data_IF_207265654596
#
_entry.id   IF_207265654596
#
_cell.length_a   1.000
_cell.length_b   1.000
_cell.length_c   1.000
_cell.angle_alpha   90.00
_cell.angle_beta   90.00
_cell.angle_gamma   90.00
#
_symmetry.space_group_name_H-M   'P 1'
#
loop_
_entity.id
_entity.type
_entity.pdbx_description
1 polymer ?
#
# COMPACT_ATOMS: atom_id res chain seq x y z
N UNK A 1 -21.88 -24.80 -12.34
CA UNK A 1 -21.14 -24.02 -11.88
C UNK A 1 -20.51 -24.04 -10.48
N UNK A 2 -19.49 -23.54 -10.20
CA UNK A 2 -19.17 -24.11 -8.62
C UNK A 2 -19.26 -22.23 -8.48
N UNK A 3 -20.14 -21.19 -7.91
CA UNK A 3 -20.47 -20.24 -7.51
C UNK A 3 -20.04 -19.89 -6.61
N UNK A 4 -18.32 -19.72 -6.84
CA UNK A 4 -17.47 -18.70 -6.31
C UNK A 4 -17.18 -19.92 -4.78
N UNK A 5 -17.66 -21.10 -4.94
CA UNK A 5 -17.31 -22.31 -3.29
C UNK A 5 -16.01 -22.34 -3.35
N UNK A 6 -15.12 -22.01 -3.96
CA UNK A 6 -13.73 -22.31 -3.99
C UNK A 6 -13.04 -20.94 -3.30
N UNK A 7 -13.91 -19.97 -3.37
CA UNK A 7 -12.98 -18.83 -2.44
C UNK A 7 -13.11 -18.92 -1.13
N UNK A 8 -11.88 -18.39 -0.12
CA UNK A 8 -12.41 -18.44 1.41
C UNK A 8 -11.85 -17.00 1.71
N UNK A 9 -12.53 -16.15 2.50
CA UNK A 9 -11.98 -15.11 2.82
C UNK A 9 -11.02 -14.71 4.00
N UNK A 10 -9.94 -15.22 4.23
CA UNK A 10 -8.62 -15.56 4.76
C UNK A 10 -7.79 -14.22 5.28
N UNK A 11 -8.23 -13.39 4.85
CA UNK A 11 -6.81 -12.17 4.68
C UNK A 11 -5.71 -12.13 3.85
N UNK A 12 -4.41 -10.55 4.23
CA UNK A 12 -3.38 -10.70 3.34
C UNK A 12 -2.40 -10.58 4.06
N UNK A 13 -1.34 -11.88 4.01
CA UNK A 13 -0.20 -12.23 4.97
C UNK A 13 0.85 -10.83 4.75
N UNK A 14 0.71 -10.50 3.72
CA UNK A 14 1.70 -9.16 3.04
C UNK A 14 1.11 -8.30 3.60
N UNK A 15 0.10 -8.01 4.14
CA UNK A 15 -0.74 -7.22 4.70
C UNK A 15 -0.41 -6.98 6.58
N UNK A 16 0.00 -8.02 6.77
CA UNK A 16 0.23 -8.49 8.28
C UNK A 16 1.90 -8.18 8.15
N UNK A 17 2.76 -8.68 7.26
CA UNK A 17 4.32 -8.26 7.24
C UNK A 17 3.95 -6.88 7.36
N UNK A 18 3.76 -5.96 6.21
CA UNK A 18 3.91 -4.42 6.25
C UNK A 18 3.61 -3.52 7.51
N UNK A 19 2.44 -4.33 8.11
CA UNK A 19 2.28 -3.74 9.86
C UNK A 19 3.51 -4.63 10.58
N UNK A 20 4.19 -5.02 10.34
CA UNK A 20 5.20 -5.66 11.41
C UNK A 20 6.33 -5.06 11.08
N UNK A 21 6.89 -4.92 10.10
CA UNK A 21 8.03 -4.92 9.46
C UNK A 21 8.93 -3.66 10.04
N UNK A 22 10.43 -3.73 10.45
CA UNK A 22 11.25 -2.94 11.17
C UNK A 22 11.38 -1.71 10.31
N UNK A 23 11.30 -0.59 10.78
CA UNK A 23 11.56 0.66 9.98
C UNK A 23 13.31 0.17 9.59
N UNK A 24 13.68 0.59 8.37
CA UNK A 24 15.50 0.71 8.11
C UNK A 24 15.21 2.37 6.86
N UNK A 25 15.80 3.25 7.23
CA UNK A 25 16.89 4.02 6.32
C UNK A 25 17.68 4.04 5.83
N UNK A 26 17.84 3.96 4.12
CA UNK A 26 19.21 4.22 3.58
C UNK A 26 19.64 5.34 3.96
N UNK A 27 19.60 5.87 4.47
CA UNK A 27 20.42 7.46 3.78
C UNK A 27 20.86 7.76 6.02
N UNK A 28 21.86 8.14 5.98
CA UNK A 28 22.33 8.95 7.09
C UNK A 28 21.40 9.94 8.09
N UNK A 29 21.41 10.20 9.55
CA UNK A 29 20.82 11.36 10.48
C UNK A 29 20.38 12.55 9.51
N UNK A 30 21.22 12.83 8.42
CA UNK A 30 21.01 14.06 7.74
C UNK A 30 22.21 14.78 8.39
N UNK A 31 21.90 16.27 8.20
CA UNK A 31 23.14 16.92 8.07
C UNK A 31 23.19 17.68 9.61
N UNK A 32 24.79 16.77 10.04
CA UNK A 32 24.89 17.30 11.66
C UNK A 32 24.68 18.41 12.49
N UNK A 33 24.75 19.53 11.93
CA UNK A 33 24.52 20.91 12.15
C UNK A 33 22.84 20.89 12.61
N UNK A 34 21.99 20.09 12.48
CA UNK A 34 20.56 20.03 12.95
C UNK A 34 20.16 19.04 13.99
N UNK A 35 19.62 19.53 14.94
CA UNK A 35 19.05 18.72 15.97
C UNK A 35 17.92 17.93 15.38
N UNK A 36 16.66 18.70 14.91
CA UNK A 36 15.76 17.75 14.21
C UNK A 36 15.87 16.57 13.48
N UNK A 37 15.43 15.63 13.21
CA UNK A 37 15.38 14.22 12.01
C UNK A 37 15.05 14.92 10.68
N UNK A 38 15.44 14.84 9.83
CA UNK A 38 15.03 15.23 8.42
C UNK A 38 13.66 14.62 8.14
N UNK A 39 12.89 14.94 7.06
CA UNK A 39 11.36 14.27 6.69
C UNK A 39 12.05 13.28 5.77
N UNK A 40 11.32 12.39 5.55
CA UNK A 40 11.55 10.90 5.07
C UNK A 40 10.28 10.85 3.82
N UNK A 41 10.85 11.28 2.61
CA UNK A 41 9.42 10.82 1.17
C UNK A 41 9.94 9.93 0.53
N UNK A 42 9.33 9.01 0.12
CA UNK A 42 9.15 7.61 -0.66
C UNK A 42 8.46 8.66 -1.81
N UNK A 43 9.27 8.47 -3.07
CA UNK A 43 8.78 8.67 -4.50
C UNK A 43 8.32 7.56 -5.22
N UNK A 44 7.05 7.10 -5.25
CA UNK A 44 7.10 5.28 -6.40
C UNK A 44 6.32 5.96 -7.80
N UNK A 45 7.20 5.39 -8.39
CA UNK A 45 6.78 5.42 -9.56
C UNK A 45 6.43 4.12 -10.38
N UNK A 46 4.99 4.23 -10.81
CA UNK A 46 4.67 3.27 -11.79
C UNK A 46 4.99 2.92 -12.88
N UNK A 47 4.90 1.51 -14.01
CA UNK A 47 5.27 1.62 -15.01
C UNK A 47 4.26 1.51 -16.33
N UNK A 48 3.10 2.00 -15.96
CA UNK A 48 2.25 2.31 -17.15
C UNK A 48 2.16 3.91 -17.23
N UNK A 49 3.76 4.30 -17.74
CA UNK A 49 3.83 5.64 -18.19
C UNK A 49 3.63 5.76 -20.05
N UNK A 50 3.33 4.99 -20.75
CA UNK A 50 2.68 5.43 -22.08
C UNK A 50 1.29 5.23 -21.73
N UNK A 51 0.39 5.04 -22.89
CA UNK A 51 -1.04 5.31 -22.67
C UNK A 51 -1.43 4.17 -23.43
N UNK A 52 -2.65 3.10 -23.22
CA UNK A 52 -3.30 2.69 -23.94
C UNK A 52 -3.75 0.91 -22.72
N UNK A 53 -3.25 1.18 -21.44
CA UNK A 53 -3.56 0.34 -20.87
C UNK A 53 -3.86 0.56 -19.65
N UNK A 54 -3.48 1.05 -18.28
CA UNK A 54 -4.03 1.64 -17.20
C UNK A 54 -3.67 3.24 -16.80
N UNK A 55 -2.69 3.11 -17.28
CA UNK A 55 -2.29 4.82 -17.40
C UNK A 55 -1.90 5.69 -16.48
N UNK A 56 -1.53 4.87 -15.38
CA UNK A 56 -1.49 5.93 -14.05
C UNK A 56 -0.15 6.03 -14.26
N UNK A 57 1.01 5.47 -14.46
CA UNK A 57 2.30 5.55 -14.48
C UNK A 57 2.41 7.18 -14.56
N UNK A 58 2.84 8.15 -13.87
CA UNK A 58 3.44 9.13 -14.27
C UNK A 58 5.08 9.97 -13.79
N UNK A 59 6.07 8.59 -13.94
CA UNK A 59 7.35 9.13 -14.20
C UNK A 59 7.78 10.22 -15.06
N UNK A 60 7.38 10.28 -16.48
CA UNK A 60 7.76 11.16 -17.53
C UNK A 60 7.25 12.41 -17.42
N UNK A 61 5.84 12.67 -16.15
CA UNK A 61 5.41 14.22 -16.30
C UNK A 61 5.99 14.92 -14.91
N UNK A 62 6.20 13.96 -13.82
CA UNK A 62 7.09 14.26 -12.39
C UNK A 62 8.31 14.67 -12.34
N UNK A 63 9.19 13.60 -13.09
CA UNK A 63 10.47 13.07 -12.63
C UNK A 63 11.82 14.65 -12.49
N UNK A 64 11.07 15.56 -13.35
CA UNK A 64 11.96 16.89 -13.51
C UNK A 64 11.87 17.59 -12.28
N UNK A 65 10.64 17.84 -12.04
CA UNK A 65 9.76 18.42 -10.62
C UNK A 65 10.21 18.08 -9.58
N UNK A 66 10.62 16.80 -9.46
CA UNK A 66 10.40 15.95 -8.17
C UNK A 66 12.14 15.97 -7.64
N UNK A 67 13.15 15.59 -9.04
CA UNK A 67 14.10 15.96 -9.38
C UNK A 67 14.59 17.37 -8.69
N UNK A 68 14.08 18.16 -8.73
CA UNK A 68 14.18 19.83 -8.83
C UNK A 68 13.89 20.11 -6.87
N UNK A 69 12.54 19.38 -6.60
CA UNK A 69 12.33 19.64 -5.12
C UNK A 69 13.42 18.51 -4.04
N UNK A 70 13.88 17.84 -4.81
CA UNK A 70 15.18 17.12 -3.84
C UNK A 70 16.69 17.95 -3.14
N UNK A 71 16.44 18.70 -5.11
CA UNK A 71 17.98 19.58 -5.09
C UNK A 71 17.65 20.84 -4.40
N UNK A 72 16.35 21.40 -3.87
CA UNK A 72 15.84 22.51 -3.04
C UNK A 72 15.64 22.01 -1.68
N UNK A 73 15.48 21.16 -1.42
CA UNK A 73 15.02 20.71 0.04
C UNK A 73 16.16 19.55 0.63
N UNK A 74 17.48 20.14 0.53
CA UNK A 74 18.41 19.11 1.38
C UNK A 74 17.89 18.67 2.88
N UNK A 75 17.20 19.25 3.59
CA UNK A 75 16.79 18.77 4.55
C UNK A 75 15.60 17.44 4.81
N UNK A 76 15.41 17.62 3.84
CA UNK A 76 14.57 16.39 3.26
C UNK A 76 15.18 15.36 2.57
N UNK A 77 14.98 14.10 3.10
CA UNK A 77 15.61 12.63 2.54
C UNK A 77 14.55 11.96 1.62
N UNK A 78 14.93 11.65 0.29
CA UNK A 78 14.02 10.69 -0.88
C UNK A 78 14.37 9.63 -0.86
N UNK A 79 13.38 8.52 -1.17
CA UNK A 79 13.90 7.55 -1.50
C UNK A 79 13.13 7.23 -2.88
N UNK A 80 13.97 7.29 -4.58
CA UNK A 80 12.92 6.52 -5.47
C UNK A 80 12.98 5.29 -5.14
N UNK A 81 11.80 4.81 -5.64
CA UNK A 81 11.00 3.64 -5.50
C UNK A 81 10.77 3.34 -6.41
N UNK A 82 11.10 2.82 -8.41
CA UNK A 82 10.73 2.42 -9.19
C UNK A 82 10.13 1.12 -8.97
N UNK A 83 9.09 0.91 -9.92
CA UNK A 83 8.55 -0.27 -10.06
C UNK A 83 9.51 -1.27 -10.96
N UNK A 84 9.31 -2.50 -10.53
CA UNK A 84 10.67 -3.02 -11.48
C UNK A 84 10.18 -3.07 -12.77
N UNK A 85 8.94 -3.00 -13.18
CA UNK A 85 8.76 -3.11 -14.90
C UNK A 85 8.91 -1.38 -15.38
N UNK A 86 9.15 -0.60 -14.69
CA UNK A 86 9.39 0.62 -14.94
C UNK A 86 11.00 0.81 -15.53
N UNK A 87 11.75 -0.18 -14.99
CA UNK A 87 13.34 0.13 -14.96
C UNK A 87 13.57 -0.34 -16.68
N UNK A 88 13.24 -1.42 -17.11
CA UNK A 88 13.40 -1.97 -18.84
C UNK A 88 12.35 -0.85 -19.56
N UNK A 89 11.58 0.04 -19.50
CA UNK A 89 9.89 0.86 -20.37
C UNK A 89 10.82 1.72 -20.95
N UNK A 90 11.96 2.42 -20.49
CA UNK A 90 12.81 3.19 -21.22
C UNK A 90 13.05 2.83 -22.36
N UNK A 91 13.07 1.21 -22.45
CA UNK A 91 14.10 0.58 -23.97
C UNK A 91 13.01 0.30 -24.55
N UNK A 92 11.65 0.34 -24.59
CA UNK A 92 10.27 0.33 -25.54
C UNK A 92 9.85 1.46 -26.32
N UNK A 93 9.76 0.92 -27.72
CA UNK A 93 9.19 2.15 -28.58
C UNK A 93 7.98 2.84 -28.40
N UNK A 94 7.35 2.48 -27.49
CA UNK A 94 5.76 2.98 -26.40
C UNK A 94 6.54 3.73 -25.62
N UNK A 95 7.35 3.86 -25.06
CA UNK A 95 7.98 4.71 -24.00
C UNK A 95 8.24 6.64 -23.95
N UNK A 96 7.50 7.39 -23.47
CA UNK A 96 7.83 8.80 -23.73
C UNK A 96 9.13 9.33 -23.21
N UNK A 97 9.50 8.54 -22.76
CA UNK A 97 10.61 8.85 -22.55
C UNK A 97 11.96 7.92 -22.71
N UNK A 98 13.09 8.40 -23.39
CA UNK A 98 14.49 7.79 -24.25
C UNK A 98 14.96 7.02 -23.00
N UNK A 99 15.89 5.87 -22.49
CA UNK A 99 16.62 5.02 -22.45
C UNK A 99 17.79 6.44 -21.60
N UNK A 100 18.55 7.26 -22.62
CA UNK A 100 18.91 7.93 -22.31
C UNK A 100 18.87 9.28 -21.16
N UNK A 101 17.43 9.52 -21.27
CA UNK A 101 17.12 10.91 -20.29
C UNK A 101 16.97 9.85 -18.93
N UNK A 102 16.24 9.12 -19.13
CA UNK A 102 16.18 7.74 -17.94
C UNK A 102 17.35 7.56 -17.09
N UNK A 103 18.90 7.02 -18.05
CA UNK A 103 19.81 6.98 -17.16
C UNK A 103 20.39 8.39 -16.90
N UNK A 104 20.47 9.48 -17.53
CA UNK A 104 20.33 10.79 -17.09
C UNK A 104 20.28 11.18 -15.49
N UNK A 105 18.50 10.99 -15.75
CA UNK A 105 18.21 11.46 -14.47
C UNK A 105 17.83 10.30 -13.36
N UNK A 106 18.70 9.42 -13.60
CA UNK A 106 19.32 8.33 -12.59
C UNK A 106 20.45 9.03 -12.09
N UNK A 107 21.26 8.91 -12.54
CA UNK A 107 22.29 9.72 -12.14
C UNK A 107 22.76 10.98 -11.91
N UNK A 108 21.45 11.63 -11.97
CA UNK A 108 21.66 13.10 -11.51
C UNK A 108 20.49 12.98 -10.33
N UNK A 109 19.74 11.83 -10.00
CA UNK A 109 18.97 11.91 -8.29
C UNK A 109 20.16 11.05 -8.02
N UNK A 110 20.91 9.72 -7.73
CA UNK A 110 21.75 9.54 -6.99
C UNK A 110 23.17 10.51 -6.94
N UNK A 111 23.07 11.06 -7.58
CA UNK A 111 24.68 12.33 -7.34
C UNK A 111 23.84 13.46 -5.91
N UNK A 112 22.74 13.37 -5.61
CA UNK A 112 22.05 13.91 -4.42
C UNK A 112 22.48 13.63 -3.11
N UNK A 113 23.52 14.14 -2.20
CA UNK A 113 23.29 13.21 -0.78
C UNK A 113 22.22 13.37 0.19
N UNK A 114 20.74 14.17 -0.32
CA UNK A 114 20.21 13.66 0.35
C UNK A 114 18.65 12.30 -0.12
N UNK A 115 19.28 11.78 -1.27
CA UNK A 115 18.72 11.03 -2.00
C UNK A 115 19.54 9.24 -2.14
N UNK A 116 18.06 8.84 -1.99
CA UNK A 116 18.98 6.66 -2.74
C UNK A 116 17.05 6.57 -3.36
N UNK A 117 17.64 5.17 -3.74
CA UNK A 117 16.94 4.66 -4.31
C UNK A 117 16.51 3.39 -4.24
N UNK A 118 15.47 2.72 -3.64
CA UNK A 118 15.11 1.49 -3.01
C UNK A 118 16.52 0.50 -3.35
N UNK A 119 16.69 -0.56 -2.42
CA UNK A 119 17.82 -1.38 -2.81
C UNK A 119 16.83 -2.73 -2.70
N UNK A 120 17.67 -4.27 -2.81
CA UNK A 120 16.84 -5.16 -3.46
C UNK A 120 16.06 -5.86 -2.16
N UNK A 121 16.70 -5.23 -0.44
CA UNK A 121 16.26 -5.12 0.78
C UNK A 121 14.72 -5.56 0.66
N UNK A 122 13.92 -5.24 -0.18
CA UNK A 122 12.36 -4.85 0.07
C UNK A 122 11.75 -3.86 0.52
N UNK A 123 10.54 -3.21 -0.18
CA UNK A 123 10.17 -1.76 0.47
C UNK A 123 9.72 -1.43 1.81
N UNK A 124 9.06 -2.72 2.02
CA UNK A 124 8.89 -2.76 3.73
C UNK A 124 9.43 -2.04 5.03
N UNK A 125 10.54 -1.90 4.83
CA UNK A 125 11.72 -1.14 5.88
C UNK A 125 11.68 0.57 5.92
N UNK A 126 11.85 0.41 4.61
CA UNK A 126 11.49 2.02 3.67
C UNK A 126 10.55 2.81 4.39
N UNK A 127 9.25 2.08 3.76
CA UNK A 127 7.70 2.41 4.10
C UNK A 127 7.50 2.59 5.24
N UNK A 128 7.86 1.67 6.16
CA UNK A 128 7.60 1.60 7.74
C UNK A 128 8.68 3.20 7.96
N UNK A 129 9.93 3.13 7.79
CA UNK A 129 10.98 4.47 8.13
C UNK A 129 10.35 5.69 7.57
N UNK A 130 9.84 5.63 6.52
CA UNK A 130 9.14 7.20 5.76
C UNK A 130 8.65 8.04 6.28
N UNK A 131 8.27 8.90 6.12
CA UNK A 131 6.87 9.99 7.22
C UNK A 131 5.79 9.97 5.73
N UNK A 132 6.01 10.04 4.62
CA UNK A 132 4.49 9.78 3.53
C UNK A 132 5.33 9.84 2.84
N UNK A 133 4.01 9.18 1.72
CA UNK A 133 4.93 8.86 0.13
C UNK A 133 4.16 9.52 -0.76
N UNK A 134 4.98 9.83 -1.90
CA UNK A 134 4.09 10.71 -3.23
C UNK A 134 4.20 9.04 -3.85
N UNK A 135 3.17 9.13 -4.43
CA UNK A 135 2.85 7.74 -5.85
C UNK A 135 1.69 7.78 -6.83
N UNK A 136 2.03 7.94 -8.04
CA UNK A 136 1.36 7.57 -9.09
C UNK A 136 0.62 6.19 -9.39
N UNK A 137 1.34 5.30 -8.36
CA UNK A 137 1.09 3.69 -8.42
C UNK A 137 -0.25 3.33 -7.64
N UNK A 138 -0.58 2.29 -8.29
CA UNK A 138 -2.16 1.75 -8.07
C UNK A 138 -1.92 1.08 -6.90
N UNK A 139 -0.99 -0.16 -6.72
CA UNK A 139 -0.95 -0.85 -5.34
C UNK A 139 -0.33 0.16 -4.45
N UNK A 140 0.47 0.90 -4.33
CA UNK A 140 0.89 1.67 -2.98
C UNK A 140 -0.45 2.90 -2.70
N UNK A 141 -0.92 3.36 -3.88
CA UNK A 141 -2.39 3.55 -3.56
C UNK A 141 -2.96 3.09 -2.58
N UNK A 142 -2.78 1.52 -2.31
CA UNK A 142 -3.13 0.77 -1.34
C UNK A 142 -2.96 0.28 -0.20
N UNK A 143 -1.39 -0.10 -0.99
CA UNK A 143 -0.69 -0.71 0.54
C UNK A 143 0.10 0.14 1.34
N UNK A 144 -0.05 1.48 0.95
CA UNK A 144 0.81 2.57 1.93
C UNK A 144 0.19 2.50 3.04
N UNK A 145 -1.38 2.98 2.94
CA UNK A 145 -2.39 3.18 3.92
C UNK A 145 -2.04 2.18 5.06
N UNK A 146 -1.85 0.76 4.46
CA UNK A 146 -1.38 0.09 5.82
C UNK A 146 -0.62 0.29 7.11
N UNK A 147 0.05 1.21 6.64
CA UNK A 147 1.69 2.19 7.56
C UNK A 147 0.49 3.20 8.42
N UNK A 148 -0.56 3.61 8.13
CA UNK A 148 -1.28 4.27 8.94
C UNK A 148 -0.16 6.00 8.64
N UNK A 149 0.03 6.35 7.64
CA UNK A 149 0.93 7.47 6.82
C UNK A 149 0.78 8.27 5.68
N UNK A 150 0.63 9.65 5.24
CA UNK A 150 0.59 10.08 4.12
C UNK A 150 0.63 9.36 3.07
N UNK A 151 -0.43 9.52 2.23
CA UNK A 151 -0.18 8.92 0.66
C UNK A 151 -0.55 10.67 -0.19
N UNK A 152 0.56 10.87 -0.80
CA UNK A 152 -0.17 11.85 -1.73
C UNK A 152 0.02 10.94 -3.45
N UNK A 153 -1.57 11.09 -3.63
CA UNK A 153 -1.99 10.14 -5.37
C UNK A 153 -0.86 11.71 -5.81
N UNK A 154 -0.20 11.64 -7.25
CA UNK A 154 -0.14 12.32 -8.49
C UNK A 154 -0.63 11.43 -9.39
N UNK A 155 -2.25 11.93 -9.32
CA UNK A 155 -2.96 11.44 -10.23
C UNK A 155 -2.82 12.29 -11.85
N UNK A 156 -2.38 11.31 -12.97
CA UNK A 156 -2.38 11.57 -14.46
C UNK A 156 -3.26 11.71 -14.87
N UNK A 157 -3.77 12.86 -15.70
CA UNK A 157 -5.20 12.25 -16.60
C UNK A 157 -4.78 11.86 -17.45
N UNK A 158 -6.12 11.16 -17.45
CA UNK A 158 -6.62 9.90 -18.84
C UNK A 158 -6.11 8.52 -18.35
N UNK A 159 -6.07 8.33 -16.79
CA UNK A 159 -5.62 7.06 -16.18
C UNK A 159 -6.73 6.16 -16.29
N UNK A 160 -6.90 5.26 -16.27
CA UNK A 160 -8.41 4.11 -16.74
C UNK A 160 -9.13 4.64 -14.99
N UNK A 161 -10.50 4.84 -15.52
CA UNK A 161 -11.41 4.89 -14.17
C UNK A 161 -11.29 4.13 -13.04
N UNK A 162 -11.29 4.07 -11.65
CA UNK A 162 -11.57 3.87 -10.87
C UNK A 162 -12.64 2.74 -11.00
N UNK A 163 -12.32 1.53 -9.98
CA UNK A 163 -13.44 0.86 -9.72
C UNK A 163 -14.11 1.40 -8.94
N UNK A 164 -15.40 0.21 -8.06
CA UNK A 164 -15.48 0.39 -6.68
C UNK A 164 -14.40 0.28 -5.30
N UNK A 165 -13.49 -0.14 -5.44
CA UNK A 165 -12.96 -0.39 -4.41
C UNK A 165 -11.59 0.66 -4.30
N UNK A 166 -11.35 1.17 -5.89
CA UNK A 166 -10.35 2.09 -6.18
C UNK A 166 -10.94 3.32 -5.77
N UNK A 167 -12.47 3.35 -5.97
CA UNK A 167 -13.03 4.86 -5.63
C UNK A 167 -13.17 4.82 -4.21
N UNK A 168 -12.93 3.63 -3.42
CA UNK A 168 -13.12 3.66 -1.59
C UNK A 168 -11.07 3.98 -1.28
N UNK A 169 -10.52 3.50 -2.10
CA UNK A 169 -9.52 3.94 -1.54
C UNK A 169 -8.69 5.19 -1.37
N UNK A 170 -8.83 5.46 -3.04
CA UNK A 170 -8.67 7.57 -3.08
C UNK A 170 -9.16 8.37 -2.08
N UNK A 171 -10.55 7.83 -1.92
CA UNK A 171 -11.12 8.46 -0.57
C UNK A 171 -10.04 9.02 0.83
N UNK A 172 -9.33 8.25 0.94
CA UNK A 172 -7.75 8.24 2.35
C UNK A 172 -6.43 8.92 1.67
N UNK A 173 -6.98 9.15 0.41
CA UNK A 173 -5.36 9.53 0.12
C UNK A 173 -5.73 11.25 -0.75
N UNK A 174 -4.44 12.08 -0.78
CA UNK A 174 -4.41 12.96 -0.96
C UNK A 174 -4.12 13.90 -2.34
N UNK A 175 -5.15 13.75 -3.03
CA UNK A 175 -4.72 13.79 -4.79
C UNK A 175 -4.30 15.14 -5.56
N UNK A 176 -3.65 15.31 -6.19
CA UNK A 176 -2.92 16.45 -6.87
C UNK A 176 -2.09 16.10 -8.18
N UNK A 177 -2.42 17.09 -8.71
CA UNK A 177 -2.25 16.81 -10.17
C UNK A 177 -0.46 18.04 -10.55
N UNK A 178 0.04 18.47 -9.45
CA UNK A 178 1.59 18.95 -9.87
C UNK A 178 2.34 18.34 -8.99
N UNK A 179 4.09 18.31 -8.97
CA UNK A 179 4.68 18.02 -7.98
C UNK A 179 4.89 19.36 -6.85
N UNK A 180 4.32 20.25 -7.24
CA UNK A 180 4.26 21.63 -6.21
C UNK A 180 2.98 21.87 -5.67
N UNK A 181 1.98 21.40 -5.89
CA UNK A 181 0.85 21.01 -5.05
C UNK A 181 1.59 19.91 -3.68
N UNK A 182 2.21 18.50 -4.55
CA UNK A 182 2.92 17.80 -3.50
C UNK A 182 3.63 18.47 -2.54
N UNK A 183 4.33 18.98 -3.49
CA UNK A 183 5.56 19.46 -2.05
C UNK A 183 4.66 20.37 -1.19
N UNK A 184 4.20 21.45 -1.17
CA UNK A 184 3.17 22.25 -0.24
C UNK A 184 2.53 21.15 0.71
N UNK A 185 2.01 20.13 0.51
CA UNK A 185 1.01 19.37 1.02
C UNK A 185 2.00 18.76 2.00
N UNK A 186 3.47 18.08 1.38
CA UNK A 186 4.31 17.49 2.12
C UNK A 186 5.03 18.17 3.44
N UNK A 187 5.80 19.13 2.95
CA UNK A 187 5.77 20.24 3.81
C UNK A 187 4.86 21.03 4.88
N UNK A 188 3.61 21.01 4.68
CA UNK A 188 3.15 21.33 5.61
C UNK A 188 2.70 20.58 6.76
N UNK A 189 2.38 19.05 5.92
CA UNK A 189 2.38 17.85 7.19
C UNK A 189 4.24 17.52 7.66
N UNK A 190 5.14 17.57 7.21
CA UNK A 190 6.12 17.40 7.72
C UNK A 190 6.55 18.27 8.98
N UNK A 191 5.91 19.15 9.00
CA UNK A 191 5.79 20.87 9.85
C UNK A 191 4.84 20.09 10.90
N UNK A 192 4.25 19.19 11.04
CA UNK A 192 3.07 18.69 12.22
C UNK A 192 2.16 19.48 11.67
N UNK A 193 1.33 19.39 11.00
CA UNK A 193 -0.23 19.73 10.46
C UNK A 193 -0.83 18.77 10.59
N UNK A 194 -1.89 19.00 10.77
CA UNK A 194 -2.98 17.92 10.90
C UNK A 194 -3.20 17.23 9.24
N UNK A 195 -3.39 16.17 9.29
CA UNK A 195 -4.02 14.95 8.17
C UNK A 195 -5.34 15.07 8.24
N UNK A 196 -6.62 15.69 7.14
CA UNK A 196 -7.65 15.70 7.44
C UNK A 196 -8.37 14.31 6.75
N UNK A 197 -7.09 13.39 6.52
CA UNK A 197 -8.23 12.31 5.65
C UNK A 197 -7.33 10.91 6.54
N UNK A 198 -6.75 11.48 7.46
CA UNK A 198 -6.46 10.28 8.11
C UNK A 198 -7.48 8.90 8.51
N UNK A 199 -8.59 9.77 8.84
CA UNK A 199 -9.68 8.49 9.36
C UNK A 199 -10.53 8.10 8.14
N UNK A 200 -10.56 8.38 7.46
CA UNK A 200 -10.85 7.95 6.02
C UNK A 200 -9.57 6.83 5.60
N UNK A 201 -8.44 6.96 5.69
CA UNK A 201 -7.62 5.91 4.97
C UNK A 201 -7.26 4.89 6.34
N UNK A 202 -8.16 4.85 7.31
CA UNK A 202 -7.73 3.91 8.75
C UNK A 202 -9.40 3.33 8.06
N UNK A 203 -10.24 4.18 7.80
CA UNK A 203 -11.20 3.33 7.53
C UNK A 203 -11.15 2.22 6.42
N UNK A 204 -10.19 2.94 4.86
CA UNK A 204 -10.18 1.75 3.90
C UNK A 204 -9.54 0.85 4.37
N UNK A 205 -8.08 0.90 5.29
CA UNK A 205 -7.37 -0.17 5.45
C UNK A 205 -8.83 -1.08 6.28
N UNK A 206 -9.18 -1.02 7.44
CA UNK A 206 -9.86 -1.55 8.25
C UNK A 206 -11.11 -2.61 7.30
N UNK A 207 -11.42 -1.95 6.34
CA UNK A 207 -13.05 -2.44 5.69
C UNK A 207 -12.20 -3.24 4.56
N UNK A 208 -10.87 -2.81 3.82
CA UNK A 208 -10.26 -3.93 2.87
C UNK A 208 -9.29 -4.85 3.35
N UNK A 209 -8.49 -4.94 4.48
CA UNK A 209 -7.73 -5.39 5.24
C UNK A 209 -8.02 -5.97 6.74
N UNK A 210 -9.40 -5.68 6.89
CA UNK A 210 -9.26 -6.62 8.14
C UNK A 210 -8.13 -6.47 9.55
N UNK A 211 -8.29 -7.07 10.54
CA UNK A 211 -7.19 -7.47 11.53
C UNK A 211 -6.29 -7.70 11.24
N UNK A 212 -5.23 -8.11 11.93
CA UNK A 212 -3.97 -8.86 11.67
C UNK A 212 -4.18 -10.43 11.78
N UNK A 213 -3.63 -11.37 11.24
CA UNK A 213 -4.04 -13.03 11.95
C UNK A 213 -4.21 -13.85 10.48
N UNK A 214 -3.94 -13.35 9.41
CA UNK A 214 -4.50 -14.04 7.88
C UNK A 214 -3.70 -15.07 8.15
N UNK A 215 -2.57 -15.47 7.93
CA UNK A 215 -1.75 -16.50 8.06
C UNK A 215 -2.20 -18.01 8.71
N UNK A 216 -2.72 -17.41 10.33
CA UNK A 216 -3.49 -18.15 11.44
C UNK A 216 -5.08 -18.56 10.48
N UNK A 217 -5.18 -17.95 9.59
CA UNK A 217 -7.17 -18.12 9.23
C UNK A 217 -6.45 -19.45 8.22
N UNK A 218 -5.53 -18.75 7.19
CA UNK A 218 -5.40 -19.35 6.13
C UNK A 218 -4.89 -20.89 6.39
N UNK A 219 -4.11 -21.07 7.53
CA UNK A 219 -3.95 -22.57 8.11
C UNK A 219 -5.16 -23.07 8.68
N UNK A 220 -5.74 -22.25 9.44
CA UNK A 220 -7.32 -22.92 9.43
C UNK A 220 -7.76 -23.60 8.49
N UNK A 221 -8.08 -22.94 7.64
CA UNK A 221 -8.84 -22.79 6.13
C UNK A 221 -8.51 -24.05 5.54
N UNK A 222 -6.82 -24.75 5.64
CA UNK A 222 -6.09 -25.53 4.76
C UNK A 222 -6.53 -27.01 5.58
N UNK A 223 -6.44 -26.71 6.92
CA UNK A 223 -6.00 -28.23 7.39
C UNK A 223 -8.05 -28.33 7.43
N UNK A 224 -8.83 -27.39 7.88
CA UNK A 224 -9.93 -28.22 7.30
C UNK A 224 -10.55 -28.58 5.89
N UNK A 225 -10.19 -28.02 4.97
CA UNK A 225 -10.22 -28.50 3.58
C UNK A 225 -9.50 -29.77 3.45
N UNK A 226 -8.26 -30.22 3.91
CA UNK A 226 -7.66 -31.27 3.85
C UNK A 226 -8.54 -32.18 4.68
N UNK A 227 -8.63 -32.00 5.68
CA UNK A 227 -9.83 -33.18 6.72
C UNK A 227 -11.10 -33.77 5.88
N UNK A 228 -11.48 -32.66 5.14
CA UNK A 228 -13.34 -32.69 5.00
C UNK A 228 -12.65 -34.06 3.40
N UNK A 229 -11.28 -33.69 2.72
CA UNK A 229 -11.32 -34.28 1.35
C UNK A 229 -10.54 -35.42 1.79
N UNK A 230 -9.84 -35.53 3.18
CA UNK A 230 -9.12 -36.97 3.63
C UNK A 230 -10.33 -37.94 4.07
N UNK A 231 -11.59 -37.81 4.21
CA UNK A 231 -12.29 -38.60 4.65
C UNK A 231 -12.24 -39.20 6.02
N UNK A 232 -11.67 -38.53 7.55
CA UNK A 232 -12.06 -39.18 8.25
C UNK A 232 -14.00 -38.73 8.58
N UNK A 233 -14.34 -39.98 8.87
CA UNK A 233 -15.87 -39.96 8.93
C UNK A 233 -16.24 -39.37 10.68
N UNK A 234 -17.31 -38.29 10.63
CA UNK A 234 -17.54 -37.90 11.89
C UNK A 234 -17.86 -39.22 13.02
N UNK A 235 -16.93 -38.89 13.94
CA UNK A 235 -16.72 -40.06 15.55
C UNK A 235 -18.27 -39.79 16.15
N UNK A 236 -19.16 -40.64 16.11
CA UNK A 236 -20.47 -40.50 16.42
C UNK A 236 -20.45 -40.11 17.79
N UNK A 237 -21.06 -38.89 17.52
CA UNK A 237 -21.32 -37.96 18.83
C UNK A 237 -21.80 -38.75 20.00
N UNK A 238 -21.25 -38.52 21.25
CA UNK A 238 -21.84 -39.00 22.45
C UNK A 238 -23.42 -38.50 22.69
N UNK A 239 -24.06 -39.47 22.36
CA UNK A 239 -25.76 -39.36 22.63
C UNK A 239 -25.83 -38.77 23.69
N UNK A 240 -26.72 -37.47 23.82
CA UNK A 240 -27.64 -36.74 24.24
C UNK A 240 -28.48 -37.57 24.80
N UNK A 241 -28.37 -37.84 26.56
CA UNK A 241 -29.86 -38.58 27.12
C UNK A 241 -31.06 -38.18 26.34
N UNK A 242 -32.41 -38.80 25.88
CA UNK A 242 -33.36 -38.27 25.45
C UNK A 242 -34.08 -37.42 26.14
N UNK A 243 -34.66 -36.44 25.47
CA UNK A 243 -35.63 -35.66 26.40
C UNK A 243 -36.90 -36.45 26.02
N UNK A 244 -37.94 -36.96 27.08
CA UNK A 244 -38.84 -37.18 27.53
C UNK A 244 -40.17 -36.70 27.09
N UNK A 245 -41.25 -36.76 26.41
CA UNK A 245 -42.00 -35.77 25.75
C UNK A 245 -43.13 -34.62 26.36
N UNK A 246 -42.55 -34.01 26.44
CA UNK A 246 -43.72 -32.66 26.82
C UNK A 246 -45.25 -33.30 26.51
N UNK A 247 -45.95 -33.66 27.53
CA UNK A 247 -47.23 -33.21 27.72
C UNK A 247 -47.91 -31.85 28.25
N UNK A 248 -48.57 -31.54 27.24
CA UNK A 248 -49.59 -30.56 27.49
C UNK A 248 -50.57 -31.24 27.67
N UNK A 249 -51.50 -30.89 29.17
CA UNK A 249 -52.93 -30.34 29.13
C UNK A 249 -53.26 -29.89 30.35
N UNK A 250 -53.63 -28.79 30.73
CA UNK A 250 -55.27 -28.81 31.18
C UNK A 250 -54.97 -28.83 33.08
N UNK A 251 -55.06 -27.55 33.49
CA UNK A 251 -56.31 -27.46 34.29
C UNK A 251 -56.63 -27.45 35.94
N UNK A 252 -55.99 -26.36 36.86
CA UNK A 252 -57.57 -25.70 38.16
C UNK A 252 -56.89 -26.85 39.17
N UNK A 253 -56.98 -25.00 39.98
CA UNK A 253 -57.33 -24.75 41.48
C UNK A 253 -55.84 -25.36 42.44
N UNK A 254 -55.22 -24.70 43.06
CA UNK A 254 -56.03 -23.31 44.15
C UNK A 254 -54.73 -22.04 44.23
#
# INVERSE_FOLDING_TARGET
MRNGAQFRVAGHPKADHLRTVRPVWPLGPGRPEKTARPGRVVCSAHHTIATGWTDFGAFHLMRAEMLAWARQCPDVQFVFMPHPALLPFPDSDASPISRADFDGWMRDWTALPNTAVLSEEGYGPILAASDLMVTAGLSMLVEYQLLTKLVIFFERDGHRPFNAIGEQVVRGVHSVRTVDDARRLAEKLLAGGPDPLADRQRDNVRRLFGTADSTERILRVLRRGIASEGGEPDAPGRADPPHGPHRLDRRLAM
#
